data_IF_678924464804
#
_entry.id   IF_678924464804
#
_cell.length_a   1.000
_cell.length_b   1.000
_cell.length_c   1.000
_cell.angle_alpha   90.00
_cell.angle_beta   90.00
_cell.angle_gamma   90.00
#
_symmetry.space_group_name_H-M   'P 1'
#
loop_
_entity.id
_entity.type
_entity.pdbx_description
1 polymer ?
#
# COMPACT_ATOMS: atom_id res chain seq x y z
N UNK A 1 -25.52 -19.44 -9.20
CA UNK A 1 -24.28 -19.50 -8.34
C UNK A 1 -23.39 -18.89 -9.04
N UNK A 2 -22.88 -17.56 -8.20
CA UNK A 2 -21.67 -17.03 -8.24
C UNK A 2 -20.60 -17.79 -8.87
N UNK A 3 -19.84 -17.25 -9.89
CA UNK A 3 -18.74 -17.75 -10.36
C UNK A 3 -17.36 -17.78 -9.08
N UNK A 4 -16.10 -18.81 -9.23
CA UNK A 4 -14.97 -18.70 -8.27
C UNK A 4 -14.55 -17.18 -8.28
N UNK A 5 -14.01 -16.69 -9.60
CA UNK A 5 -13.88 -14.98 -9.80
C UNK A 5 -14.45 -14.55 -9.43
N UNK A 6 -15.98 -14.27 -9.44
CA UNK A 6 -16.86 -13.17 -8.81
C UNK A 6 -16.95 -13.31 -6.98
N UNK A 7 -16.84 -14.35 -6.33
CA UNK A 7 -16.02 -14.99 -4.97
C UNK A 7 -14.80 -14.56 -4.79
N UNK A 8 -13.67 -13.98 -5.21
CA UNK A 8 -12.41 -13.81 -4.79
C UNK A 8 -12.37 -12.20 -5.21
N UNK A 9 -12.93 -11.54 -6.32
CA UNK A 9 -13.63 -10.11 -6.29
C UNK A 9 -14.70 -9.08 -5.01
N UNK A 10 -15.52 -10.01 -4.73
CA UNK A 10 -16.13 -9.44 -3.57
C UNK A 10 -15.48 -9.03 -2.34
N UNK A 11 -16.08 -7.93 -1.71
CA UNK A 11 -15.61 -7.40 -0.43
C UNK A 11 -15.77 -8.04 0.43
N UNK A 12 -14.45 -8.25 1.42
CA UNK A 12 -14.12 -9.70 2.57
C UNK A 12 -15.50 -9.73 3.25
N UNK A 13 -16.13 -10.80 3.66
CA UNK A 13 -17.69 -11.11 4.51
C UNK A 13 -16.84 -10.54 6.25
N UNK A 14 -18.40 -9.76 6.57
CA UNK A 14 -17.99 -9.66 7.80
C UNK A 14 -17.36 -10.55 8.77
N UNK A 15 -17.20 -11.92 8.85
CA UNK A 15 -16.87 -13.00 9.29
C UNK A 15 -15.00 -13.10 9.27
N UNK A 16 -15.09 -12.86 7.30
CA UNK A 16 -13.54 -12.97 6.91
C UNK A 16 -13.10 -11.35 8.02
N UNK A 17 -13.47 -10.75 7.81
CA UNK A 17 -12.80 -9.86 8.71
C UNK A 17 -12.36 -9.74 10.14
N UNK A 18 -13.12 -10.06 10.81
CA UNK A 18 -13.17 -11.05 11.87
C UNK A 18 -11.80 -11.63 12.07
N UNK A 19 -11.96 -12.77 11.17
CA UNK A 19 -10.53 -13.94 11.59
C UNK A 19 -9.27 -13.11 11.03
N UNK A 20 -8.90 -12.25 10.15
CA UNK A 20 -7.97 -11.22 9.72
C UNK A 20 -7.71 -10.67 10.80
N UNK A 21 -8.51 -9.91 11.63
CA UNK A 21 -8.33 -8.99 12.85
C UNK A 21 -7.88 -9.86 13.81
N UNK A 22 -8.37 -10.82 14.05
CA UNK A 22 -7.46 -12.12 15.21
C UNK A 22 -5.95 -12.50 14.98
N UNK A 23 -6.18 -13.02 13.56
CA UNK A 23 -4.48 -13.16 12.88
C UNK A 23 -3.59 -12.38 12.99
N UNK A 24 -4.26 -11.17 13.08
CA UNK A 24 -3.43 -9.57 12.56
C UNK A 24 -3.09 -9.27 14.36
N UNK A 25 -3.49 -9.28 15.23
CA UNK A 25 -3.96 -9.63 16.71
C UNK A 25 -2.54 -10.39 17.12
N UNK A 26 -2.75 -11.57 16.93
CA UNK A 26 -1.85 -12.93 17.56
C UNK A 26 -0.48 -12.43 16.55
N UNK A 27 -0.31 -12.05 15.33
CA UNK A 27 1.09 -11.75 14.86
C UNK A 27 1.70 -10.82 15.01
N UNK A 28 0.53 -9.59 15.85
CA UNK A 28 1.40 -8.51 15.84
C UNK A 28 2.71 -8.41 16.15
N UNK A 29 3.42 -8.99 17.61
CA UNK A 29 4.59 -8.86 18.25
C UNK A 29 5.54 -9.58 16.86
N UNK A 30 5.27 -10.73 16.03
CA UNK A 30 6.11 -11.38 15.18
C UNK A 30 6.45 -9.82 13.99
N UNK A 31 5.40 -9.53 13.51
CA UNK A 31 5.31 -7.88 12.56
C UNK A 31 6.28 -7.30 13.43
N UNK A 32 6.17 -7.21 14.47
CA UNK A 32 7.22 -5.55 15.06
C UNK A 32 8.62 -6.39 15.08
N UNK A 33 8.99 -7.81 15.35
CA UNK A 33 10.49 -7.80 15.65
C UNK A 33 10.94 -8.10 13.74
N UNK A 34 10.07 -8.44 13.17
CA UNK A 34 10.30 -8.26 11.71
C UNK A 34 10.42 -6.93 11.09
N UNK A 35 9.48 -5.89 11.07
CA UNK A 35 9.81 -4.27 10.96
C UNK A 35 11.01 -3.83 11.28
N UNK A 36 11.21 -4.20 12.88
CA UNK A 36 13.06 -3.85 13.73
C UNK A 36 14.19 -4.41 12.69
N UNK A 37 13.58 -5.78 12.40
CA UNK A 37 15.34 -6.49 11.59
C UNK A 37 14.95 -5.72 9.75
N UNK A 38 14.35 -5.94 9.74
CA UNK A 38 13.65 -5.08 7.71
C UNK A 38 14.35 -3.76 7.89
N UNK A 39 14.35 -3.23 8.89
CA UNK A 39 14.23 -1.33 9.02
C UNK A 39 15.69 -1.37 8.59
N UNK A 40 16.90 -2.12 9.38
CA UNK A 40 18.36 -1.91 9.05
C UNK A 40 18.48 -2.34 7.48
N UNK A 41 17.87 -3.30 6.61
CA UNK A 41 17.87 -3.89 5.40
C UNK A 41 17.67 -2.97 4.29
N UNK A 42 18.47 -2.97 2.84
CA UNK A 42 18.10 -2.79 1.94
C UNK A 42 16.40 -3.55 1.71
N UNK A 43 15.73 -2.88 0.64
CA UNK A 43 14.98 -3.43 0.13
C UNK A 43 14.80 -3.96 -1.29
N UNK A 44 14.77 -4.75 -1.21
CA UNK A 44 14.54 -5.58 -3.23
C UNK A 44 13.73 -5.03 -3.97
N UNK A 45 14.36 -5.13 -5.02
CA UNK A 45 13.72 -4.04 -6.60
C UNK A 45 12.37 -4.71 -6.26
N UNK A 46 11.74 -5.31 -6.06
CA UNK A 46 10.45 -5.93 -5.99
C UNK A 46 9.24 -5.37 -4.96
N UNK A 47 9.97 -5.16 -3.95
CA UNK A 47 9.68 -4.42 -2.75
C UNK A 47 9.07 -3.00 -3.27
N UNK A 48 10.51 -2.30 -3.11
CA UNK A 48 10.37 -0.88 -4.12
C UNK A 48 9.22 -0.54 -5.47
N UNK A 49 9.31 -1.66 -5.78
CA UNK A 49 7.91 -1.77 -7.10
C UNK A 49 6.86 -1.23 -6.62
N UNK A 50 6.34 -2.76 -5.55
CA UNK A 50 5.18 -2.10 -4.66
C UNK A 50 4.82 -0.87 -3.67
N UNK A 51 6.08 -0.03 -3.51
CA UNK A 51 6.26 1.23 -2.94
C UNK A 51 5.57 2.16 -3.68
N UNK A 52 6.16 1.95 -4.99
CA UNK A 52 6.15 3.41 -5.81
C UNK A 52 4.96 2.92 -6.70
N UNK A 53 4.27 1.46 -6.80
CA UNK A 53 2.71 1.50 -7.10
C UNK A 53 1.69 2.04 -6.00
N UNK A 54 2.45 1.71 -4.97
CA UNK A 54 1.16 2.71 -3.72
C UNK A 54 1.38 3.98 -3.91
N UNK A 55 2.29 4.66 -3.80
CA UNK A 55 2.43 5.87 -3.78
C UNK A 55 1.66 6.94 -5.42
N UNK A 56 1.93 6.22 -6.19
CA UNK A 56 1.25 6.26 -8.04
C UNK A 56 -0.60 6.14 -7.49
N UNK A 57 -1.43 5.16 -6.43
CA UNK A 57 -2.24 4.83 -6.98
C UNK A 57 -2.68 6.02 -5.91
N UNK A 58 -1.82 6.23 -4.69
CA UNK A 58 -2.31 7.80 -3.92
C UNK A 58 -2.58 8.53 -5.05
N UNK A 59 -1.58 9.29 -5.61
CA UNK A 59 -1.57 10.15 -6.29
C UNK A 59 -3.08 10.21 -7.42
N UNK A 60 -3.40 9.54 -7.93
CA UNK A 60 -4.39 9.04 -8.52
C UNK A 60 -5.83 9.53 -7.80
N UNK A 61 -5.76 8.44 -6.94
CA UNK A 61 -6.54 8.76 -5.64
C UNK A 61 -7.11 10.46 -5.04
N UNK A 62 -6.12 11.09 -5.06
CA UNK A 62 -5.78 12.75 -4.69
C UNK A 62 -6.56 13.64 -5.63
N UNK A 63 -6.80 12.89 -6.62
CA UNK A 63 -7.21 13.69 -7.87
C UNK A 63 -9.08 13.73 -7.89
N UNK A 64 -9.49 12.70 -7.24
CA UNK A 64 -11.06 12.23 -6.96
C UNK A 64 -11.26 12.68 -5.15
N UNK A 65 -10.92 12.90 -4.36
CA UNK A 65 -10.59 13.77 -3.53
C UNK A 65 -10.96 15.31 -3.41
N UNK A 66 -11.56 15.82 -4.52
CA UNK A 66 -11.32 17.51 -4.57
C UNK A 66 -10.83 18.30 -3.55
N UNK A 67 -9.72 17.81 -2.96
CA UNK A 67 -8.98 18.90 -1.78
C UNK A 67 -9.94 18.40 -0.16
N UNK A 68 -10.29 17.32 -0.02
CA UNK A 68 -10.67 16.88 1.28
C UNK A 68 -9.51 15.57 1.46
N UNK A 69 -9.24 15.53 2.57
CA UNK A 69 -8.41 14.46 3.33
C UNK A 69 -9.30 13.28 3.31
N UNK A 70 -8.69 11.94 2.80
CA UNK A 70 -8.78 10.44 2.77
C UNK A 70 -9.81 10.14 4.23
N UNK A 71 -9.38 10.84 5.51
CA UNK A 71 -9.98 10.55 6.29
C UNK A 71 -11.20 11.31 6.86
N UNK A 72 -11.95 12.44 6.12
CA UNK A 72 -13.15 13.28 6.30
C UNK A 72 -13.95 12.48 5.01
N UNK A 73 -13.84 11.61 3.92
CA UNK A 73 -14.07 10.64 3.24
C UNK A 73 -15.58 10.05 3.82
N UNK A 74 -16.83 9.92 3.26
CA UNK A 74 -17.58 8.83 3.95
C UNK A 74 -17.12 7.65 3.76
N UNK A 75 -17.31 6.79 4.41
CA UNK A 75 -16.89 5.04 3.55
C UNK A 75 -17.65 4.77 2.48
N UNK A 76 -18.79 5.02 1.45
CA UNK A 76 -19.68 4.71 0.50
C UNK A 76 -18.82 5.85 -0.53
N UNK A 77 -18.65 7.00 -0.42
CA UNK A 77 -17.09 7.81 -1.65
C UNK A 77 -15.85 7.18 -1.32
N UNK A 78 -15.00 6.22 -0.19
CA UNK A 78 -14.15 5.88 -0.32
C UNK A 78 -14.09 4.67 -1.14
N UNK A 79 -14.89 3.54 -1.35
CA UNK A 79 -15.18 2.67 -1.93
C UNK A 79 -15.24 3.22 -3.66
N UNK A 80 -16.29 4.31 -3.96
CA UNK A 80 -16.33 4.43 -5.38
C UNK A 80 -14.63 5.19 -5.42
N UNK A 81 -14.10 5.85 -4.64
CA UNK A 81 -12.71 6.29 -5.32
C UNK A 81 -11.55 5.40 -5.04
N UNK A 82 -12.13 4.02 -4.85
CA UNK A 82 -10.95 3.49 -5.10
C UNK A 82 -11.06 2.36 -6.11
N UNK A 83 -12.82 1.93 -6.86
CA UNK A 83 -12.95 1.75 -7.90
C UNK A 83 -12.68 2.54 -8.72
N UNK A 84 -12.78 3.72 -8.87
CA UNK A 84 -12.24 4.74 -9.58
C UNK A 84 -10.76 4.72 -10.11
N UNK A 85 -9.98 4.88 -9.44
CA UNK A 85 -8.44 4.39 -8.99
C UNK A 85 -8.25 2.80 -9.55
N UNK A 86 -8.85 2.09 -9.33
CA UNK A 86 -8.58 0.61 -9.96
C UNK A 86 -8.94 0.79 -11.25
N UNK A 87 -9.87 1.33 -11.92
CA UNK A 87 -10.21 1.30 -13.89
C UNK A 87 -9.01 2.66 -14.18
N UNK A 88 -8.05 3.03 -13.42
CA UNK A 88 -6.86 3.35 -14.08
C UNK A 88 -5.57 2.67 -13.84
N UNK A 89 -5.63 1.61 -14.02
CA UNK A 89 -4.60 1.07 -14.25
C UNK A 89 -3.11 1.09 -14.74
N UNK A 90 -3.60 1.37 -15.85
CA UNK A 90 -2.23 1.72 -16.52
C UNK A 90 -1.84 2.90 -16.61
N UNK A 91 -2.49 4.04 -16.02
CA UNK A 91 -1.80 5.50 -15.58
C UNK A 91 -1.08 5.17 -14.75
N UNK A 92 -1.49 4.31 -13.74
CA UNK A 92 -0.65 3.91 -12.23
C UNK A 92 0.41 3.49 -12.60
N UNK A 93 0.48 2.34 -13.60
CA UNK A 93 1.96 1.95 -14.11
C UNK A 93 2.87 2.96 -14.57
N UNK A 94 2.17 3.85 -15.30
CA UNK A 94 3.21 4.54 -16.05
C UNK A 94 3.87 5.86 -15.36
N UNK A 95 2.44 5.91 -13.44
CA UNK A 95 3.39 7.35 -12.28
C UNK A 95 4.17 5.89 -11.88
N UNK A 96 4.00 4.41 -12.08
CA UNK A 96 4.70 4.16 -11.01
C UNK A 96 6.20 4.05 -12.13
N UNK A 97 6.16 3.70 -13.18
CA UNK A 97 7.94 4.07 -13.52
C UNK A 97 9.16 5.15 -13.40
N UNK A 98 7.45 5.99 -13.76
CA UNK A 98 8.16 7.84 -12.83
C UNK A 98 8.53 7.98 -11.53
N UNK A 99 7.73 7.11 -10.79
CA UNK A 99 8.40 7.44 -9.26
C UNK A 99 9.87 6.58 -9.22
N UNK A 100 9.94 5.43 -9.49
CA UNK A 100 10.66 4.41 -9.40
C UNK A 100 12.55 5.02 -9.30
N UNK A 101 12.87 5.90 -9.63
CA UNK A 101 13.89 6.61 -9.91
C UNK A 101 14.24 7.38 -8.56
N UNK A 102 12.89 7.74 -8.09
CA UNK A 102 12.80 8.95 -6.86
C UNK A 102 13.05 8.14 -5.48
N UNK A 103 12.61 7.03 -5.64
CA UNK A 103 11.80 5.92 -4.59
C UNK A 103 13.67 4.81 -4.33
N UNK A 104 14.31 4.72 -5.40
CA UNK A 104 15.56 4.05 -5.07
C UNK A 104 16.25 5.05 -4.57
N UNK A 105 16.32 6.15 -5.18
CA UNK A 105 17.20 7.57 -4.02
C UNK A 105 16.82 7.86 -2.38
N UNK A 106 15.58 7.67 -2.26
CA UNK A 106 14.83 7.92 -1.28
C UNK A 106 15.17 6.53 -0.37
N UNK A 107 15.63 5.43 -0.66
CA UNK A 107 15.91 4.33 -0.03
C UNK A 107 17.06 4.31 -0.03
N UNK A 108 17.89 4.99 -0.43
CA UNK A 108 19.41 4.89 -0.08
C UNK A 108 19.60 5.95 0.63
N UNK A 109 19.21 7.00 0.43
CA UNK A 109 19.03 8.21 1.72
C UNK A 109 18.37 7.67 2.97
N UNK A 110 17.52 7.06 2.80
CA UNK A 110 16.90 6.47 4.59
C UNK A 110 18.58 4.93 5.00
N UNK A 111 18.46 4.94 4.00
CA UNK A 111 20.41 3.42 4.72
C UNK A 111 20.90 4.33 4.71
N UNK A 112 21.45 5.04 4.29
CA UNK A 112 22.93 6.32 4.58
C UNK A 112 22.53 6.51 6.12
N UNK A 113 21.23 7.00 6.55
CA UNK A 113 20.97 8.10 8.06
C UNK A 113 20.64 6.65 8.89
N UNK A 114 20.76 5.64 8.30
CA UNK A 114 20.42 4.15 9.34
C UNK A 114 21.85 3.84 9.83
N UNK A 115 22.67 3.65 8.56
CA UNK A 115 24.02 3.50 8.89
C UNK A 115 25.18 4.64 10.12
N UNK A 116 24.62 5.81 9.43
CA UNK A 116 25.32 6.64 10.70
C UNK A 116 24.64 6.86 11.79
N UNK A 117 23.25 6.56 12.25
CA UNK A 117 23.16 6.15 13.46
C UNK A 117 23.63 4.81 14.18
N UNK A 118 23.94 3.86 13.42
CA UNK A 118 24.59 2.78 13.98
C UNK A 118 25.98 2.09 14.60
N UNK A 119 26.77 3.12 13.48
CA UNK A 119 28.11 3.41 13.52
C UNK A 119 28.93 4.44 14.50
#
# INVERSE_FOLDING_TARGET
MKTYLELINEALSAQQRMTRSIVARRTARLRQVTRQRKKFRRKSEAELSKKARKAARKQVMMRYLGGMKWKDVPFSAREQIEKMADKRSTAIQKITLRLMPHIRKGEDARLRKVQKKTR
#
